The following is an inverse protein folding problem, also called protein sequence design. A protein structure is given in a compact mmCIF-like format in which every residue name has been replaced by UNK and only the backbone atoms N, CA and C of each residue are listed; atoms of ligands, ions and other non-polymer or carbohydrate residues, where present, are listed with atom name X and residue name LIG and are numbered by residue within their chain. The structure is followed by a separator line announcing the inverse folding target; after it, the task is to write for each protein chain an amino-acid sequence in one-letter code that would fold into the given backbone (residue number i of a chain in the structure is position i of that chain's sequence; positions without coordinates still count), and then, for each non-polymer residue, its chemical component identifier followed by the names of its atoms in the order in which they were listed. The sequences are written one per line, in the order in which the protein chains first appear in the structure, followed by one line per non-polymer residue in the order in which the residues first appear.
data_IF_946707463245
#
_entry.id   IF_946707463245
#
_cell.length_a   1.000
_cell.length_b   1.000
_cell.length_c   1.000
_cell.angle_alpha   90.00
_cell.angle_beta   90.00
_cell.angle_gamma   90.00
#
_symmetry.space_group_name_H-M   'P 1'
#
loop_
_entity.id
_entity.type
_entity.pdbx_description
1 polymer ?
#
# COMPACT_ATOMS: atom_id res chain seq x y z
N UNK A 1 4.77 -26.10 -71.03
CA UNK A 1 5.48 -25.40 -69.68
C UNK A 1 4.17 -24.52 -69.58
N UNK A 2 3.78 -24.72 -69.16
CA UNK A 2 2.01 -24.28 -68.16
C UNK A 2 1.37 -23.82 -67.80
N UNK A 3 1.97 -23.54 -66.25
CA UNK A 3 1.36 -24.06 -64.84
C UNK A 3 2.15 -22.54 -64.35
N UNK A 4 2.70 -21.87 -64.69
CA UNK A 4 3.59 -20.61 -63.73
C UNK A 4 2.67 -19.16 -63.72
N UNK A 5 1.85 -18.93 -64.85
CA UNK A 5 1.22 -17.43 -64.67
C UNK A 5 -0.16 -17.61 -63.84
N UNK A 6 -0.78 -18.53 -62.82
CA UNK A 6 -1.55 -18.71 -61.95
C UNK A 6 -1.35 -18.01 -60.80
N UNK A 7 0.21 -18.28 -60.19
CA UNK A 7 0.57 -18.11 -59.29
C UNK A 7 0.78 -16.38 -59.21
N UNK A 8 1.18 -15.25 -59.74
CA UNK A 8 1.57 -13.68 -59.81
C UNK A 8 0.28 -13.03 -59.78
N UNK A 9 -0.85 -13.21 -59.53
CA UNK A 9 -1.88 -12.29 -59.67
C UNK A 9 -2.66 -12.00 -58.02
N UNK A 10 -2.26 -13.09 -57.04
CA UNK A 10 -2.46 -13.25 -56.02
C UNK A 10 -1.28 -12.24 -54.79
N UNK A 11 0.03 -11.88 -54.98
CA UNK A 11 0.66 -11.09 -54.77
C UNK A 11 0.77 -10.00 -55.19
N UNK A 12 0.09 -8.88 -55.56
CA UNK A 12 -0.52 -7.46 -55.93
C UNK A 12 -1.59 -7.42 -55.44
N UNK A 13 -2.11 -7.73 -54.40
CA UNK A 13 -2.84 -6.90 -53.52
C UNK A 13 -1.87 -6.15 -52.46
N UNK A 14 -1.45 -4.70 -53.29
CA UNK A 14 -1.13 -3.72 -52.13
C UNK A 14 -2.27 -2.97 -51.57
N UNK A 15 -1.55 -2.42 -50.04
CA UNK A 15 -2.98 -1.82 -49.63
C UNK A 15 -3.99 -1.58 -50.20
N UNK A 16 -5.37 -2.27 -49.27
CA UNK A 16 -6.53 -1.55 -50.04
C UNK A 16 -6.47 0.09 -49.84
N UNK A 17 -7.24 0.38 -51.16
CA UNK A 17 -7.11 1.69 -50.91
C UNK A 17 -7.03 2.57 -49.67
N UNK A 18 -5.87 3.30 -49.04
CA UNK A 18 -5.92 3.95 -47.69
C UNK A 18 -7.38 5.30 -47.68
N UNK A 19 -8.64 4.60 -48.02
CA UNK A 19 -10.02 5.73 -47.73
C UNK A 19 -9.70 6.46 -46.42
N UNK A 20 -9.74 7.47 -46.40
CA UNK A 20 -9.72 8.59 -45.21
C UNK A 20 -10.79 7.46 -43.97
N UNK A 21 -12.11 7.14 -44.55
CA UNK A 21 -12.66 5.75 -43.47
C UNK A 21 -12.12 4.87 -42.90
N UNK A 22 -11.24 4.09 -44.08
CA UNK A 22 -10.35 3.10 -43.25
C UNK A 22 -9.38 3.59 -42.45
N UNK A 23 -8.65 4.71 -42.51
CA UNK A 23 -7.99 5.30 -41.72
C UNK A 23 -8.29 5.36 -40.38
N UNK A 24 -9.22 6.28 -40.28
CA UNK A 24 -10.10 6.48 -39.37
C UNK A 24 -11.15 5.38 -38.40
N UNK A 25 -11.27 4.08 -39.17
CA UNK A 25 -11.79 3.45 -38.71
C UNK A 25 -10.64 2.15 -38.03
N UNK A 26 -9.40 2.18 -38.72
CA UNK A 26 -8.33 1.68 -37.79
C UNK A 26 -7.69 2.68 -36.52
N UNK A 27 -8.16 4.02 -36.64
CA UNK A 27 -7.44 5.12 -35.58
C UNK A 27 -8.29 4.83 -34.51
N UNK A 28 -9.93 4.80 -34.46
CA UNK A 28 -10.72 4.20 -33.71
C UNK A 28 -10.34 2.92 -32.79
N UNK A 29 -10.22 1.71 -33.91
CA UNK A 29 -9.51 0.55 -33.09
C UNK A 29 -8.21 0.63 -32.72
N UNK A 30 -7.47 1.32 -32.85
CA UNK A 30 -6.03 1.62 -32.21
C UNK A 30 -6.19 2.61 -30.58
N UNK A 31 -7.75 2.90 -30.50
CA UNK A 31 -7.62 3.61 -29.75
C UNK A 31 -8.80 3.44 -28.73
N UNK A 32 -9.16 2.25 -29.12
CA UNK A 32 -10.07 1.26 -28.12
C UNK A 32 -8.80 0.23 -27.38
N UNK A 33 -8.11 -0.21 -28.33
CA UNK A 33 -7.09 -1.09 -27.82
C UNK A 33 -5.96 -0.36 -26.79
N UNK A 34 -5.66 0.68 -26.97
CA UNK A 34 -5.04 1.60 -25.96
C UNK A 34 -5.67 2.07 -25.05
N UNK A 35 -7.10 2.41 -25.02
CA UNK A 35 -7.78 2.16 -23.67
C UNK A 35 -8.03 1.30 -22.74
N UNK A 36 -8.37 -0.26 -23.66
CA UNK A 36 -8.29 -1.19 -22.60
C UNK A 36 -6.99 -1.72 -22.07
N UNK A 37 -5.88 -1.03 -22.97
CA UNK A 37 -4.42 -1.40 -22.49
C UNK A 37 -4.35 -0.61 -20.93
N UNK A 38 -4.85 0.68 -21.15
CA UNK A 38 -4.38 1.50 -19.67
C UNK A 38 -5.53 0.98 -18.53
N UNK A 39 -6.37 0.67 -18.86
CA UNK A 39 -7.20 0.08 -17.91
C UNK A 39 -6.60 -0.93 -17.31
N UNK A 40 -6.35 -2.53 -17.66
CA UNK A 40 -5.57 -3.34 -17.57
C UNK A 40 -4.58 -3.16 -16.61
N UNK A 41 -3.81 -2.32 -17.24
CA UNK A 41 -2.45 -1.82 -16.40
C UNK A 41 -2.83 -0.70 -15.33
N UNK A 42 -3.75 0.04 -15.01
CA UNK A 42 -4.42 0.41 -13.81
C UNK A 42 -5.17 -0.55 -12.70
N UNK A 43 -6.02 -1.88 -13.34
CA UNK A 43 -6.32 -2.75 -12.57
C UNK A 43 -5.06 -3.69 -12.21
N UNK A 44 -4.12 -3.97 -12.40
CA UNK A 44 -2.90 -4.46 -12.41
C UNK A 44 -2.30 -3.63 -11.65
N UNK A 45 -1.97 -2.45 -11.43
CA UNK A 45 -1.40 -1.58 -10.23
C UNK A 45 -2.12 -1.26 -8.86
N UNK A 46 -3.51 -1.11 -9.22
CA UNK A 46 -4.60 -1.55 -7.84
C UNK A 46 -4.69 -3.06 -6.77
N UNK A 47 -4.49 -3.86 -8.06
CA UNK A 47 -4.05 -5.35 -7.80
C UNK A 47 -2.82 -5.57 -7.05
N UNK A 48 -1.47 -5.05 -7.76
CA UNK A 48 -0.82 -5.10 -6.58
C UNK A 48 -0.39 -4.42 -5.56
N UNK A 49 -1.16 -2.95 -5.66
CA UNK A 49 -0.99 -1.82 -4.16
C UNK A 49 -2.12 -2.77 -3.25
N UNK A 50 -3.00 -2.95 -3.72
CA UNK A 50 -4.13 -3.69 -2.84
C UNK A 50 -3.11 -4.69 -2.01
N UNK A 51 -2.47 -5.73 -2.82
CA UNK A 51 -1.89 -6.86 -1.92
C UNK A 51 -0.91 -6.43 -0.86
N UNK A 52 0.30 -5.28 -1.41
CA UNK A 52 0.90 -4.59 -0.29
C UNK A 52 0.31 -4.30 0.71
N UNK A 53 -0.85 -3.37 0.38
CA UNK A 53 -1.97 -2.97 1.81
C UNK A 53 -2.36 -3.88 2.49
N UNK A 54 -2.92 -5.28 1.93
CA UNK A 54 -3.48 -6.39 2.97
C UNK A 54 -2.24 -6.91 3.68
N UNK A 55 -1.20 -6.99 3.25
CA UNK A 55 0.28 -7.56 3.76
C UNK A 55 0.80 -6.59 4.94
N UNK A 56 0.88 -5.41 4.65
CA UNK A 56 0.97 -4.34 5.77
C UNK A 56 -0.11 -3.94 7.05
N UNK A 57 -1.18 -4.36 6.22
CA UNK A 57 -1.81 -4.16 7.42
C UNK A 57 -2.16 -6.02 8.52
N UNK A 58 -1.77 -6.92 7.97
CA UNK A 58 -1.48 -7.87 8.72
C UNK A 58 -0.42 -7.66 9.42
N UNK A 59 0.80 -7.40 8.94
CA UNK A 59 1.87 -6.88 9.83
C UNK A 59 2.04 -5.95 10.84
N UNK A 60 1.55 -4.85 10.19
CA UNK A 60 0.65 -3.91 11.81
C UNK A 60 0.00 -4.09 12.86
N UNK A 61 -1.16 -4.72 12.41
CA UNK A 61 -2.22 -5.75 13.62
C UNK A 61 -0.87 -6.44 14.03
N UNK A 62 -0.63 -7.27 13.55
CA UNK A 62 0.51 -8.23 14.58
C UNK A 62 1.60 -7.52 15.16
N UNK A 63 2.11 -6.15 14.75
CA UNK A 63 2.98 -5.54 15.19
C UNK A 63 2.07 -4.75 16.64
N UNK A 64 1.06 -4.37 16.22
CA UNK A 64 0.21 -3.26 17.10
C UNK A 64 -0.49 -4.35 18.12
N UNK A 65 -0.56 -5.39 17.90
CA UNK A 65 -1.25 -6.79 19.31
C UNK A 65 0.08 -6.85 20.01
N UNK A 66 1.51 -7.31 19.38
CA UNK A 66 2.73 -7.49 20.19
C UNK A 66 3.10 -6.55 20.95
N UNK A 67 3.62 -5.37 20.30
CA UNK A 67 3.02 -3.84 21.53
C UNK A 67 2.77 -3.93 22.86
N UNK A 68 0.86 -3.98 22.23
CA UNK A 68 0.06 -4.12 23.44
C UNK A 68 0.84 -4.91 24.14
N UNK A 69 0.73 -6.30 23.78
CA UNK A 69 1.20 -7.65 24.96
C UNK A 69 1.81 -7.45 25.69
N UNK A 70 3.56 -7.11 24.78
CA UNK A 70 4.83 -6.71 25.55
C UNK A 70 4.48 -5.17 26.68
N UNK A 71 4.07 -4.37 26.49
CA UNK A 71 3.36 -3.04 27.24
C UNK A 71 3.01 -3.58 28.04
N UNK A 72 1.75 -4.52 28.02
CA UNK A 72 1.38 -5.32 29.57
C UNK A 72 2.00 -5.95 30.60
N UNK A 73 2.73 -6.68 29.81
CA UNK A 73 3.89 -7.78 30.38
C UNK A 73 4.88 -6.63 31.40
N UNK A 74 5.66 -5.58 30.86
CA UNK A 74 6.09 -4.87 31.15
C UNK A 74 5.73 -4.31 32.26
N UNK A 75 4.79 -3.62 31.92
CA UNK A 75 3.68 -3.22 33.02
C UNK A 75 3.72 -4.22 34.24
N UNK A 76 3.45 -5.33 34.18
CA UNK A 76 3.45 -6.57 35.75
C UNK A 76 4.59 -6.52 35.95
N UNK A 77 5.58 -6.82 35.05
CA UNK A 77 6.82 -7.00 35.98
C UNK A 77 7.39 -6.09 36.33
N UNK A 78 7.51 -4.63 35.60
CA UNK A 78 7.67 -3.55 36.72
C UNK A 78 7.12 -2.86 37.71
N UNK A 79 5.92 -3.96 38.15
CA UNK A 79 4.83 -3.49 39.50
C UNK A 79 5.67 -4.61 40.14
N UNK A 80 5.74 -5.72 40.01
CA UNK A 80 6.48 -6.87 40.73
C UNK A 80 7.73 -6.46 41.06
N UNK A 81 8.41 -5.69 40.33
CA UNK A 81 9.83 -5.77 41.12
C UNK A 81 10.32 -4.14 41.62
N UNK A 82 9.05 -3.42 41.45
CA UNK A 82 9.41 -2.00 42.48
C UNK A 82 8.30 -2.45 43.89
N UNK A 83 7.17 -3.60 43.75
CA UNK A 83 6.86 -4.02 45.06
C UNK A 83 7.30 -4.13 46.40
N UNK A 84 8.69 -4.86 46.41
CA UNK A 84 9.76 -4.90 47.71
C UNK A 84 9.77 -4.03 48.16
N UNK A 85 10.31 -3.17 47.38
CA UNK A 85 10.92 -1.43 47.56
C UNK A 85 9.71 -0.69 47.94
N UNK A 86 8.41 -0.83 47.88
CA UNK A 86 7.02 0.39 48.36
C UNK A 86 6.42 0.01 49.37
N UNK A 87 6.74 -1.04 49.72
CA UNK A 87 5.67 -1.54 51.09
C UNK A 87 4.59 -2.42 50.55
N UNK A 88 4.87 -3.43 49.29
CA UNK A 88 3.71 -3.71 48.94
C UNK A 88 3.16 -4.13 47.41
N UNK A 89 1.92 -4.44 46.88
CA UNK A 89 1.37 -4.34 45.51
C UNK A 89 0.58 -2.97 45.09
N UNK A 90 -0.10 -3.09 45.93
CA UNK A 90 -0.77 -1.46 46.02
C UNK A 90 -0.34 -0.21 45.59
N UNK A 91 0.54 0.30 46.54
CA UNK A 91 1.68 1.81 46.15
C UNK A 91 2.34 0.99 44.81
N UNK A 92 3.14 -0.20 44.42
CA UNK A 92 3.33 -0.26 43.15
C UNK A 92 2.56 0.01 41.92
N UNK A 93 1.42 -0.21 42.09
CA UNK A 93 0.72 -0.23 40.91
C UNK A 93 0.19 1.13 40.51
N UNK A 94 0.06 2.22 41.60
CA UNK A 94 -0.34 3.52 41.82
C UNK A 94 1.02 4.35 40.87
N UNK A 95 1.77 4.08 41.61
CA UNK A 95 3.60 4.55 40.88
C UNK A 95 3.58 4.32 39.50
N UNK A 96 3.44 2.88 39.15
CA UNK A 96 3.38 2.38 37.92
C UNK A 96 2.61 2.75 36.86
N UNK A 97 1.10 2.94 37.25
CA UNK A 97 0.31 4.12 36.66
C UNK A 97 0.49 5.75 36.47
N UNK A 98 0.64 5.99 37.66
CA UNK A 98 1.31 7.34 37.45
C UNK A 98 2.39 7.15 36.52
N UNK A 99 3.71 6.27 36.67
CA UNK A 99 4.87 6.65 35.42
C UNK A 99 4.04 6.43 33.73
N UNK A 100 3.08 5.67 33.59
CA UNK A 100 2.60 4.64 32.44
C UNK A 100 1.73 6.19 32.08
N UNK A 101 1.10 6.90 32.68
CA UNK A 101 0.88 8.26 32.32
C UNK A 101 1.35 9.14 31.73
N UNK A 102 2.62 9.29 32.33
CA UNK A 102 3.59 10.05 32.33
C UNK A 102 4.13 10.20 30.80
N UNK A 103 4.30 8.92 30.67
CA UNK A 103 5.19 8.28 29.59
C UNK A 103 3.99 8.60 28.15
N UNK A 104 2.69 8.50 28.77
CA UNK A 104 1.86 8.61 27.32
C UNK A 104 1.26 10.24 27.18
N UNK A 105 1.43 10.75 27.86
CA UNK A 105 1.72 12.23 27.77
C UNK A 105 3.05 12.91 26.68
N UNK A 106 4.14 12.51 27.32
CA UNK A 106 5.17 12.31 26.69
C UNK A 106 5.41 12.25 25.17
N UNK A 107 4.99 11.14 24.91
CA UNK A 107 5.21 10.39 23.70
C UNK A 107 3.80 10.63 22.54
N UNK A 108 2.66 11.47 23.27
CA UNK A 108 1.30 11.78 22.56
C UNK A 108 1.93 13.43 21.91
N UNK A 109 2.64 14.05 23.38
CA UNK A 109 3.48 15.35 22.63
C UNK A 109 4.42 15.46 21.86
N UNK A 110 5.18 14.09 21.44
CA UNK A 110 6.22 13.71 20.25
C UNK A 110 5.57 13.30 18.88
N UNK A 111 4.41 12.26 19.34
CA UNK A 111 3.49 11.88 18.33
C UNK A 111 3.18 13.61 17.57
N UNK A 112 2.34 14.57 18.35
CA UNK A 112 1.79 15.72 17.81
C UNK A 112 3.21 16.67 17.05
N UNK A 113 3.90 16.62 17.95
CA UNK A 113 5.13 17.30 16.96
C UNK A 113 5.84 16.68 16.04
N UNK A 114 6.02 15.48 15.52
CA UNK A 114 6.00 14.75 14.51
C UNK A 114 5.02 14.81 13.59
N UNK A 115 4.46 14.76 13.94
CA UNK A 115 2.51 14.91 12.70
C UNK A 115 2.71 16.45 11.90
N UNK A 116 3.07 17.03 13.01
CA UNK A 116 2.99 18.43 12.62
C UNK A 116 4.13 18.86 11.60
N UNK A 117 5.63 18.66 11.97
CA UNK A 117 6.54 18.70 11.45
C UNK A 117 6.58 18.00 9.68
N UNK A 118 5.76 17.12 9.53
CA UNK A 118 5.24 16.25 8.25
C UNK A 118 4.37 17.05 7.47
N UNK A 119 3.27 17.94 8.46
CA UNK A 119 2.59 18.59 7.56
C UNK A 119 2.99 19.67 7.55
N UNK A 120 3.75 20.20 8.02
CA UNK A 120 3.90 21.97 8.00
C UNK A 120 5.32 22.25 7.17
N UNK A 121 5.88 20.81 6.81
CA UNK A 121 7.48 20.98 5.56
C UNK A 121 6.51 20.94 4.44
N UNK A 122 5.49 21.71 3.99
CA UNK A 122 5.13 21.78 2.80
C UNK A 122 5.14 23.59 2.52
N UNK A 123 5.48 24.40 2.89
CA UNK A 123 5.83 25.61 2.94
C UNK A 123 6.70 26.61 2.58
#
# INVERSE_FOLDING_TARGET
MDDEEAGADNARKGPPPDTIHASVERLIASGKDLAEAEISWAKLKGRSLASLLRKGLFFGILATTGLMVGFSLLLVAGIVAIAPHVGGLLPATLIMIGIAFALAIIFGLLARNAFRDMIGDDG
#
